data_IF_056221201083
#
_entry.id   IF_056221201083
#
_cell.length_a   1.000
_cell.length_b   1.000
_cell.length_c   1.000
_cell.angle_alpha   90.00
_cell.angle_beta   90.00
_cell.angle_gamma   90.00
#
_symmetry.space_group_name_H-M   'P 1'
#
loop_
_entity.id
_entity.type
_entity.pdbx_description
1 polymer ?
#
# COMPACT_ATOMS: atom_id res chain seq x y z
N UNK A 1 -3.77 4.90 -54.71
CA UNK A 1 -4.41 5.22 -53.87
C UNK A 1 -4.21 4.30 -52.77
N UNK A 2 -4.36 2.77 -53.47
CA UNK A 2 -4.22 1.58 -52.00
C UNK A 2 -3.10 2.00 -50.93
N UNK A 3 -2.04 2.88 -51.48
CA UNK A 3 -0.81 3.03 -51.08
C UNK A 3 -0.80 4.51 -50.12
N UNK A 4 -1.67 4.99 -50.36
CA UNK A 4 -2.04 6.45 -49.53
C UNK A 4 -3.12 5.78 -48.40
N UNK A 5 -3.91 5.25 -48.96
CA UNK A 5 -4.95 4.38 -47.53
C UNK A 5 -4.01 3.22 -46.72
N UNK A 6 -2.83 3.00 -46.79
CA UNK A 6 -2.03 1.95 -45.98
C UNK A 6 -1.34 3.23 -45.09
N UNK A 7 -0.85 4.29 -45.57
CA UNK A 7 0.01 5.21 -44.99
C UNK A 7 -0.99 5.63 -44.02
N UNK A 8 -2.21 6.55 -44.48
CA UNK A 8 -3.38 6.99 -43.44
C UNK A 8 -3.58 5.90 -42.05
N UNK A 9 -3.56 4.40 -42.61
CA UNK A 9 -4.44 3.29 -41.72
C UNK A 9 -3.07 3.36 -40.48
N UNK A 10 -1.87 3.49 -41.03
CA UNK A 10 -0.41 3.43 -40.17
C UNK A 10 -0.19 4.32 -39.14
N UNK A 11 -0.47 5.59 -39.69
CA UNK A 11 -0.44 6.84 -39.07
C UNK A 11 -1.54 6.95 -37.85
N UNK A 12 -2.94 6.64 -38.41
CA UNK A 12 -4.21 6.43 -37.25
C UNK A 12 -3.70 5.44 -36.80
N UNK A 13 -2.40 3.92 -36.61
CA UNK A 13 -2.50 3.17 -35.20
C UNK A 13 -1.39 4.02 -34.70
N UNK A 14 -0.54 4.78 -35.13
CA UNK A 14 0.80 5.28 -34.66
C UNK A 14 -0.13 6.33 -33.55
N UNK A 15 -1.10 7.17 -34.08
CA UNK A 15 -1.94 8.40 -33.46
C UNK A 15 -2.31 7.80 -32.30
N UNK A 16 -3.21 6.37 -32.22
CA UNK A 16 -3.92 5.36 -31.38
C UNK A 16 -3.06 4.87 -30.28
N UNK A 17 -1.92 4.81 -30.44
CA UNK A 17 -0.82 3.80 -29.84
C UNK A 17 -0.13 5.42 -29.14
N UNK A 18 0.02 6.60 -29.73
CA UNK A 18 0.71 7.40 -28.95
C UNK A 18 -0.60 8.10 -28.03
N UNK A 19 -1.52 8.01 -28.24
CA UNK A 19 -2.33 9.16 -27.47
C UNK A 19 -3.21 7.78 -25.85
N UNK A 20 -2.37 6.44 -26.64
CA UNK A 20 -2.40 5.49 -25.07
C UNK A 20 -1.20 5.46 -24.55
N UNK A 21 -0.13 6.25 -24.35
CA UNK A 21 0.95 6.62 -23.10
C UNK A 21 -0.22 7.12 -22.01
N UNK A 22 -0.02 5.87 -21.21
CA UNK A 22 -0.40 5.74 -19.87
C UNK A 22 -1.42 6.85 -19.29
N UNK A 23 -2.40 7.59 -18.79
CA UNK A 23 -3.52 8.04 -17.54
C UNK A 23 -2.82 7.00 -16.66
N UNK A 24 -1.78 7.25 -16.21
CA UNK A 24 -1.29 6.76 -14.56
C UNK A 24 -2.77 7.36 -13.77
N UNK A 25 -3.53 6.67 -13.54
CA UNK A 25 -4.91 7.34 -12.64
C UNK A 25 -3.76 7.54 -11.02
N UNK A 26 -3.66 8.74 -10.77
CA UNK A 26 -2.75 9.00 -9.70
C UNK A 26 -3.95 8.77 -8.70
N UNK A 27 -3.54 7.81 -7.83
CA UNK A 27 -4.21 7.37 -6.65
C UNK A 27 -4.11 7.77 -5.80
N UNK A 28 -4.67 9.54 -5.24
CA UNK A 28 -4.96 10.31 -4.24
C UNK A 28 -5.61 9.45 -3.10
N UNK A 29 -4.30 9.79 -2.32
CA UNK A 29 -5.09 9.46 -1.05
C UNK A 29 -6.08 10.85 -0.37
N UNK A 30 -7.08 10.35 0.09
CA UNK A 30 -8.30 11.27 0.39
C UNK A 30 -7.55 11.84 2.08
N UNK A 31 -7.40 13.15 2.86
CA UNK A 31 -7.17 13.75 3.78
C UNK A 31 -7.95 12.66 4.97
N UNK A 32 -9.11 12.62 4.58
CA UNK A 32 -10.02 11.68 5.42
C UNK A 32 -9.57 10.15 6.11
N UNK A 33 -8.02 9.96 5.10
CA UNK A 33 -8.35 8.27 5.16
C UNK A 33 -7.70 7.74 6.35
N UNK A 34 -8.11 6.59 6.54
CA UNK A 34 -7.52 6.06 7.77
C UNK A 34 -5.92 5.36 7.67
N UNK A 35 -5.17 5.49 8.13
CA UNK A 35 -3.67 5.19 7.98
C UNK A 35 -3.44 3.83 9.22
N UNK A 36 -2.65 2.97 8.79
CA UNK A 36 -1.93 2.01 9.83
C UNK A 36 -0.37 2.10 9.87
N UNK A 37 0.68 2.69 10.95
CA UNK A 37 2.19 3.09 11.02
C UNK A 37 2.26 1.62 12.06
N UNK A 38 3.42 1.54 12.03
CA UNK A 38 4.76 0.84 12.57
C UNK A 38 6.51 1.39 12.66
N UNK A 39 6.38 2.29 14.27
CA UNK A 39 7.50 3.03 14.68
C UNK A 39 8.44 1.90 15.18
N UNK A 40 9.52 1.40 14.30
CA UNK A 40 10.57 0.58 14.71
C UNK A 40 11.45 1.70 16.00
N UNK A 41 11.65 0.44 17.17
CA UNK A 41 12.83 0.73 17.83
C UNK A 41 13.95 1.89 17.57
N UNK A 42 14.62 0.94 16.86
CA UNK A 42 15.74 1.33 16.30
C UNK A 42 16.40 1.37 14.95
N UNK A 43 17.07 1.84 14.05
CA UNK A 43 17.44 1.24 12.34
C UNK A 43 18.25 -0.18 12.81
N UNK A 44 18.48 -0.80 13.79
CA UNK A 44 19.27 -2.22 13.64
C UNK A 44 18.12 -3.19 12.76
N UNK A 45 19.41 -4.15 12.22
CA UNK A 45 18.95 -4.90 11.15
C UNK A 45 17.45 -6.04 12.26
N UNK A 46 17.79 -6.36 13.15
CA UNK A 46 16.88 -6.71 14.34
C UNK A 46 15.25 -5.77 14.46
N UNK A 47 15.24 -4.51 15.10
CA UNK A 47 14.26 -3.79 15.19
C UNK A 47 13.36 -3.83 14.20
N UNK A 48 14.44 -3.20 12.79
CA UNK A 48 13.47 -3.34 11.12
C UNK A 48 12.91 -4.60 10.80
N UNK A 49 13.41 -5.88 11.43
CA UNK A 49 12.56 -6.97 11.00
C UNK A 49 11.86 -7.17 12.19
N UNK A 50 12.13 -7.00 13.40
CA UNK A 50 10.97 -6.81 14.48
C UNK A 50 9.60 -6.24 13.73
N UNK A 51 9.51 -4.90 13.59
CA UNK A 51 8.44 -4.07 12.70
C UNK A 51 7.72 -4.81 11.75
N UNK A 52 9.21 -5.33 10.76
CA UNK A 52 8.20 -5.67 9.56
C UNK A 52 7.09 -7.01 9.77
N UNK A 53 7.90 -7.83 10.86
CA UNK A 53 6.98 -9.14 11.09
C UNK A 53 5.11 -8.33 11.65
N UNK A 54 5.30 -7.31 12.59
CA UNK A 54 4.34 -6.94 13.85
C UNK A 54 3.49 -6.41 12.01
N UNK A 55 4.06 -5.44 11.25
CA UNK A 55 3.41 -4.65 10.43
C UNK A 55 2.70 -5.92 9.53
N UNK A 56 3.21 -6.74 9.26
CA UNK A 56 2.71 -8.05 8.60
C UNK A 56 1.47 -8.92 9.33
N UNK A 57 1.71 -9.23 10.62
CA UNK A 57 0.49 -9.44 11.19
C UNK A 57 -0.45 -8.87 11.59
N UNK A 58 -0.55 -7.29 11.67
CA UNK A 58 -1.37 -6.66 11.99
C UNK A 58 -2.23 -5.93 10.67
N UNK A 59 -1.30 -6.37 9.66
CA UNK A 59 -1.96 -5.83 8.33
C UNK A 59 -2.96 -6.97 7.90
N UNK A 60 -3.20 -8.32 8.04
CA UNK A 60 -3.67 -9.52 7.84
C UNK A 60 -5.05 -9.30 8.84
N UNK A 61 -4.41 -8.69 9.80
CA UNK A 61 -5.95 -8.53 10.97
C UNK A 61 -6.69 -7.85 10.89
N UNK A 62 -6.01 -6.61 10.26
CA UNK A 62 -6.55 -5.22 9.93
C UNK A 62 -7.44 -5.16 8.98
N UNK A 63 -7.21 -6.48 7.87
CA UNK A 63 -7.42 -6.54 6.47
C UNK A 63 -9.26 -7.43 7.12
N UNK A 64 -8.89 -8.58 7.81
CA UNK A 64 -10.04 -9.67 7.95
C UNK A 64 -11.41 -8.80 8.73
N UNK A 65 -10.48 -7.52 9.61
CA UNK A 65 -11.54 -6.91 9.87
C UNK A 65 -12.82 -5.71 9.19
N UNK A 66 -11.28 -5.21 8.41
CA UNK A 66 -11.83 -3.73 8.02
C UNK A 66 -12.88 -4.51 6.55
N UNK A 67 -12.36 -5.51 5.73
CA UNK A 67 -12.89 -5.96 4.17
C UNK A 67 -14.70 -5.88 4.39
N UNK A 68 -15.16 -6.17 5.27
CA UNK A 68 -16.53 -6.01 4.79
C UNK A 68 -16.75 -4.42 5.49
N UNK A 69 -16.27 -4.16 5.46
CA UNK A 69 -16.59 -2.16 6.21
C UNK A 69 -17.45 -1.53 4.97
N UNK A 70 -18.13 -0.88 4.92
CA UNK A 70 -19.00 -0.55 3.92
C UNK A 70 -18.12 1.30 3.67
N UNK A 71 -17.84 1.64 4.44
CA UNK A 71 -17.67 3.34 4.59
C UNK A 71 -16.83 3.35 6.10
N UNK A 72 -16.33 4.86 5.87
CA UNK A 72 -15.26 5.15 6.72
C UNK A 72 -15.65 5.31 8.31
N UNK A 73 -16.93 5.52 8.44
CA UNK A 73 -17.36 5.29 9.72
C UNK A 73 -17.32 3.90 10.48
N UNK A 74 -18.08 3.25 9.57
CA UNK A 74 -18.12 1.65 9.64
C UNK A 74 -16.69 1.04 10.23
N UNK A 75 -15.60 1.43 9.47
CA UNK A 75 -14.15 1.01 9.88
C UNK A 75 -13.52 1.82 11.06
N UNK A 76 -13.95 3.08 11.38
CA UNK A 76 -13.64 3.71 12.62
C UNK A 76 -14.04 3.14 13.58
N UNK A 77 -15.26 2.64 13.57
CA UNK A 77 -16.11 1.62 14.75
C UNK A 77 -15.39 0.27 15.27
N UNK A 78 -15.03 -0.26 13.53
CA UNK A 78 -14.50 -1.70 13.37
C UNK A 78 -13.23 -1.69 14.37
N UNK A 79 -12.28 -0.49 13.99
CA UNK A 79 -10.98 -0.48 14.75
C UNK A 79 -10.80 -0.17 16.36
N UNK A 80 -11.66 0.79 16.75
CA UNK A 80 -11.92 1.21 18.48
C UNK A 80 -12.16 0.23 19.34
N UNK A 81 -13.50 -1.17 18.64
CA UNK A 81 -14.02 -1.98 19.07
C UNK A 81 -13.22 -2.99 19.37
N UNK A 82 -12.05 -3.15 18.77
CA UNK A 82 -10.91 -3.91 18.31
C UNK A 82 -9.43 -3.49 18.95
N UNK A 83 -9.62 -2.16 19.90
CA UNK A 83 -8.18 -2.30 19.68
C UNK A 83 -7.77 -3.14 21.48
N UNK A 84 -8.36 -3.91 22.34
CA UNK A 84 -8.56 -4.32 23.20
C UNK A 84 -7.32 -6.04 22.07
N UNK A 85 -8.04 -6.38 20.95
CA UNK A 85 -7.72 -7.91 20.42
C UNK A 85 -6.26 -6.86 19.63
N UNK A 86 -5.86 -6.09 19.17
CA UNK A 86 -4.88 -5.65 18.38
C UNK A 86 -3.57 -5.90 19.62
N UNK A 87 -4.20 -5.22 20.64
CA UNK A 87 -3.12 -5.01 22.08
C UNK A 87 -2.74 -6.53 22.60
N UNK A 88 -3.64 -7.42 22.39
CA UNK A 88 -3.39 -8.78 22.97
C UNK A 88 -2.24 -9.43 22.17
N UNK A 89 -2.63 -9.01 20.32
CA UNK A 89 -1.41 -9.46 19.02
C UNK A 89 -0.31 -9.32 19.61
N UNK A 90 0.12 -7.49 20.32
CA UNK A 90 1.10 -6.89 20.15
C UNK A 90 1.92 -7.24 21.11
N UNK A 91 0.90 -7.44 22.58
CA UNK A 91 1.33 -8.23 23.62
C UNK A 91 2.47 -9.36 23.50
N UNK A 92 1.72 -10.58 22.18
CA UNK A 92 2.26 -11.88 21.82
C UNK A 92 3.60 -11.57 21.64
N UNK A 93 3.33 -10.90 20.25
CA UNK A 93 4.47 -10.66 19.48
C UNK A 93 5.85 -10.18 19.96
N UNK A 94 5.66 -8.74 21.16
CA UNK A 94 6.99 -8.63 21.56
C UNK A 94 7.06 -8.54 23.54
N UNK A 95 6.41 -10.25 23.37
CA UNK A 95 6.40 -10.75 24.83
C UNK A 95 8.26 -10.75 25.24
N UNK A 96 9.49 -11.40 24.19
CA UNK A 96 10.48 -11.81 24.68
C UNK A 96 11.03 -10.10 24.19
N UNK A 97 10.88 -9.33 23.70
CA UNK A 97 11.74 -8.49 23.36
C UNK A 97 12.18 -7.53 24.66
N UNK A 98 12.78 -6.76 24.57
CA UNK A 98 13.82 -6.01 25.78
C UNK A 98 13.12 -4.55 25.77
N UNK A 99 12.00 -4.34 25.32
CA UNK A 99 11.66 -2.59 25.14
C UNK A 99 10.08 -3.72 25.19
N UNK A 100 9.29 -1.93 25.84
CA UNK A 100 7.73 -1.57 25.90
C UNK A 100 7.05 -1.88 24.30
N UNK A 101 6.08 -1.94 24.26
CA UNK A 101 5.36 -0.83 22.69
C UNK A 101 3.96 -0.06 23.52
N UNK A 102 3.36 0.26 22.41
CA UNK A 102 2.65 1.43 22.39
C UNK A 102 1.62 1.07 21.41
N UNK A 103 0.29 1.13 21.75
CA UNK A 103 -1.04 1.08 20.69
C UNK A 103 -1.49 2.36 20.71
N UNK A 104 -2.10 3.01 19.59
CA UNK A 104 -3.12 3.98 19.93
C UNK A 104 -3.49 4.33 18.45
N UNK A 105 -4.82 5.22 18.75
CA UNK A 105 -5.74 5.07 17.26
C UNK A 105 -6.29 6.69 17.72
N UNK A 106 -6.19 7.13 16.03
CA UNK A 106 -5.97 8.73 16.81
C UNK A 106 -5.44 9.52 15.71
N UNK A 107 -5.18 11.30 15.67
CA UNK A 107 -4.82 11.94 14.80
C UNK A 107 -2.77 11.84 15.81
N UNK A 108 -2.00 11.53 14.61
CA UNK A 108 -0.61 11.34 14.74
C UNK A 108 0.37 12.12 13.69
N UNK A 109 1.13 12.76 13.86
CA UNK A 109 2.05 13.70 13.35
C UNK A 109 3.22 12.74 12.10
N UNK A 110 2.65 12.90 10.97
CA UNK A 110 3.71 12.55 10.27
C UNK A 110 4.23 12.97 9.35
N UNK A 111 5.55 13.00 9.53
CA UNK A 111 6.44 13.68 8.13
C UNK A 111 5.94 13.89 7.12
N UNK A 112 6.54 14.86 6.23
CA UNK A 112 6.17 14.36 4.71
C UNK A 112 6.08 13.31 4.23
N UNK A 113 5.23 13.03 3.13
CA UNK A 113 5.76 11.10 2.52
C UNK A 113 5.32 11.43 1.24
N UNK A 114 5.89 10.67 0.21
CA UNK A 114 5.42 10.57 -1.05
C UNK A 114 4.75 8.96 -1.41
N UNK A 115 3.80 9.33 -1.88
CA UNK A 115 3.05 7.69 -2.69
C UNK A 115 2.71 8.09 -3.88
N UNK A 116 3.20 6.82 -5.54
CA UNK A 116 2.69 7.01 -6.47
C UNK A 116 3.07 8.09 -6.77
N UNK A 117 4.21 8.93 -6.96
CA UNK A 117 4.35 10.44 -7.48
C UNK A 117 3.49 11.49 -6.53
N UNK A 118 2.72 11.13 -5.68
CA UNK A 118 2.16 12.41 -5.24
C UNK A 118 2.44 12.77 -3.54
N UNK A 119 3.02 14.16 -3.62
CA UNK A 119 3.64 14.23 -2.08
C UNK A 119 2.25 15.05 -1.36
N UNK A 120 2.48 14.54 0.09
CA UNK A 120 1.62 14.97 0.95
C UNK A 120 2.19 15.25 2.48
N UNK A 121 2.22 16.66 2.12
CA UNK A 121 2.27 17.34 3.69
C UNK A 121 2.67 17.03 4.81
N UNK A 122 3.72 17.20 5.49
CA UNK A 122 3.82 16.93 7.63
C UNK A 122 3.05 17.22 7.60
N UNK A 123 2.47 16.93 8.75
CA UNK A 123 0.93 17.03 9.27
C UNK A 123 0.59 16.19 10.28
N UNK A 124 -1.20 16.54 10.98
CA UNK A 124 -1.65 15.03 11.97
C UNK A 124 -2.19 14.44 10.79
N UNK A 125 -2.29 13.18 10.77
CA UNK A 125 -3.33 12.29 10.33
C UNK A 125 -3.77 11.42 11.14
N UNK A 126 -5.18 10.86 10.68
CA UNK A 126 -5.91 9.69 11.19
C UNK A 126 -5.34 8.91 10.95
N UNK A 127 -4.56 8.10 12.15
CA UNK A 127 -3.92 6.59 12.39
C UNK A 127 -4.20 5.76 13.21
N UNK A 128 -4.32 4.38 13.24
CA UNK A 128 -3.56 3.28 13.80
C UNK A 128 -2.21 3.31 14.01
N UNK A 129 -1.83 3.69 15.01
CA UNK A 129 -0.23 4.07 15.56
C UNK A 129 0.46 2.51 16.26
N UNK A 130 1.57 2.14 15.87
CA UNK A 130 2.12 1.44 16.75
C UNK A 130 3.75 1.81 17.11
N UNK A 131 3.85 1.86 18.84
CA UNK A 131 5.27 2.73 18.53
C UNK A 131 6.25 1.44 19.40
N UNK A 132 7.05 0.65 18.33
CA UNK A 132 8.40 0.20 19.43
C UNK A 132 9.01 0.96 20.21
N UNK A 133 9.68 0.47 21.28
CA UNK A 133 10.84 0.89 22.03
C UNK A 133 10.68 2.50 22.58
N UNK A 134 11.81 3.28 21.83
CA UNK A 134 11.60 4.53 21.93
C UNK A 134 11.15 5.29 20.28
N UNK A 135 10.51 4.21 19.57
CA UNK A 135 10.08 4.36 18.03
C UNK A 135 10.99 5.50 17.27
N UNK A 136 12.51 5.34 17.43
CA UNK A 136 13.54 5.57 16.92
C UNK A 136 13.80 5.63 15.63
N UNK A 137 13.34 4.20 15.25
CA UNK A 137 13.96 3.57 13.82
C UNK A 137 12.68 4.16 12.85
N UNK A 138 12.84 3.84 11.08
CA UNK A 138 12.30 3.88 9.83
C UNK A 138 10.45 3.34 10.36
N UNK A 139 9.93 3.86 9.80
CA UNK A 139 8.69 3.25 9.70
C UNK A 139 8.06 3.04 8.52
N UNK A 140 7.24 1.66 9.09
CA UNK A 140 6.22 1.42 8.21
C UNK A 140 5.04 1.98 8.07
N UNK A 141 4.46 2.46 6.95
CA UNK A 141 2.89 3.18 6.95
C UNK A 141 2.43 2.44 5.99
N UNK A 142 0.51 2.68 5.74
CA UNK A 142 0.65 2.05 4.84
C UNK A 142 -1.94 2.39 4.78
N UNK A 143 -2.13 2.75 4.00
CA UNK A 143 -3.59 3.23 3.91
C UNK A 143 -4.80 1.96 4.33
N UNK A 144 -5.62 2.44 5.28
CA UNK A 144 -6.13 0.98 5.37
C UNK A 144 -7.55 1.16 5.29
N UNK A 145 -8.26 2.92 4.70
CA UNK A 145 -9.58 3.25 4.25
C UNK A 145 -9.35 4.58 3.93
N UNK A 146 -9.53 4.29 2.12
CA UNK A 146 -9.94 3.36 1.35
C UNK A 146 -8.39 2.32 1.49
N UNK A 147 -8.76 0.66 1.16
CA UNK A 147 -7.85 -0.45 1.65
C UNK A 147 -6.85 -0.15 0.65
N UNK A 148 -6.08 0.62 0.78
CA UNK A 148 -4.97 0.49 -0.08
C UNK A 148 -3.57 -0.49 0.25
N UNK A 149 -3.79 -0.90 1.50
CA UNK A 149 -2.84 -1.71 1.40
C UNK A 149 -3.16 -2.84 0.99
N UNK A 150 -4.47 -3.04 1.15
CA UNK A 150 -5.23 -4.44 0.55
C UNK A 150 -5.06 -4.90 -1.03
N UNK A 151 -4.89 -3.34 -2.18
CA UNK A 151 -4.29 -3.71 -3.43
C UNK A 151 -3.00 -4.66 -3.58
N UNK A 152 -2.16 -3.52 -2.30
CA UNK A 152 -0.59 -4.15 -2.52
C UNK A 152 -0.32 -5.75 -2.01
N UNK A 153 -1.66 -6.05 -1.11
CA UNK A 153 -0.84 -7.71 -0.52
C UNK A 153 -1.19 -8.72 -1.39
N UNK A 154 -2.27 -8.56 -2.28
CA UNK A 154 -3.04 -9.11 -3.74
C UNK A 154 -1.62 -9.25 -5.13
N UNK A 155 -1.34 -7.64 -5.08
CA UNK A 155 -0.34 -7.52 -6.22
C UNK A 155 1.20 -7.93 -5.47
N UNK A 156 1.47 -8.69 -4.72
CA UNK A 156 2.75 -8.66 -3.91
C UNK A 156 2.73 -10.44 -4.12
N UNK A 157 1.59 -10.75 -4.37
CA UNK A 157 1.29 -12.67 -4.35
C UNK A 157 1.58 -12.91 -5.84
N UNK A 158 0.95 -11.95 -6.82
CA UNK A 158 1.45 -12.25 -8.04
C UNK A 158 3.06 -11.58 -9.18
N UNK A 159 4.24 -12.06 -8.43
CA UNK A 159 5.17 -12.21 -8.55
C UNK A 159 5.20 -13.25 -9.54
N UNK A 160 4.66 -13.94 -9.91
CA UNK A 160 4.70 -14.54 -11.67
C UNK A 160 5.42 -13.36 -12.15
N UNK A 161 6.57 -13.30 -12.97
CA UNK A 161 6.90 -12.73 -14.14
C UNK A 161 5.77 -12.80 -15.05
N UNK A 162 4.91 -11.61 -15.38
CA UNK A 162 3.53 -11.51 -16.25
C UNK A 162 4.68 -11.52 -17.70
N UNK A 163 5.27 -12.57 -18.37
CA UNK A 163 5.81 -12.93 -19.64
C UNK A 163 4.39 -12.31 -20.53
N UNK A 164 4.57 -10.95 -20.68
CA UNK A 164 3.57 -10.66 -21.85
C UNK A 164 4.25 -11.12 -22.99
N UNK A 165 3.39 -12.58 -23.85
CA UNK A 165 3.20 -12.85 -24.40
C UNK A 165 2.55 -11.70 -25.81
N UNK A 166 3.16 -10.84 -26.18
CA UNK A 166 3.15 -10.09 -27.43
C UNK A 166 2.93 -10.72 -28.45
N UNK A 167 0.87 -11.12 -29.01
CA UNK A 167 0.48 -11.41 -29.98
C UNK A 167 1.50 -10.69 -31.42
N UNK A 168 2.08 -9.81 -30.86
CA UNK A 168 2.89 -9.32 -32.76
C UNK A 168 4.13 -10.08 -32.46
N UNK A 169 4.54 -10.59 -31.45
CA UNK A 169 5.90 -11.90 -31.43
C UNK A 169 5.63 -13.09 -32.20
N UNK A 170 4.58 -13.57 -31.88
CA UNK A 170 4.21 -14.65 -32.35
C UNK A 170 3.85 -14.88 -34.32
N UNK A 171 3.21 -13.75 -34.47
CA UNK A 171 2.75 -13.73 -35.63
C UNK A 171 4.22 -13.16 -36.41
N UNK A 172 4.94 -12.45 -36.03
CA UNK A 172 6.59 -12.28 -37.01
C UNK A 172 7.17 -13.47 -37.05
N UNK A 173 7.52 -14.38 -35.78
CA UNK A 173 8.57 -15.39 -35.96
C UNK A 173 7.59 -16.40 -36.48
N UNK A 174 6.22 -16.63 -36.89
CA UNK A 174 5.32 -17.24 -37.43
C UNK A 174 5.03 -17.46 -39.16
N UNK A 175 5.54 -15.92 -39.73
CA UNK A 175 5.63 -15.23 -41.27
C UNK A 175 6.19 -14.29 -41.92
N UNK A 176 7.52 -14.74 -40.45
CA UNK A 176 8.98 -14.03 -41.18
C UNK A 176 10.27 -14.85 -40.81
#
# INVERSE_FOLDING_TARGET
>A
MKKIILIILAGLTLFTVYNRAEENETIKIPDSAIRFRVLANSNSPRDQKIKQDIAKKMQNELYMLLKSTKNISEARGAINNNMDNFNNILKEETKDLEYSYTIDYGMHEFPEKEYKGVVYDEGYYESLLVTLGEGKGDNFWCVLFPPLCLMEAEETDDTTEVEYKSFIKEIIEKYF
#
